data_IF_417643479703
#
_entry.id   IF_417643479703
#
_cell.length_a   1.000
_cell.length_b   1.000
_cell.length_c   1.000
_cell.angle_alpha   90.00
_cell.angle_beta   90.00
_cell.angle_gamma   90.00
#
_symmetry.space_group_name_H-M   'P 1'
#
loop_
_entity.id
_entity.type
_entity.pdbx_description
1 polymer ?
#
# COMPACT_ATOMS: atom_id res chain seq x y z
N UNK A 1 -26.90 15.95 4.04
CA UNK A 1 -26.44 16.31 3.19
C UNK A 1 -25.32 15.41 2.36
N UNK A 2 -25.65 15.06 1.10
CA UNK A 2 -24.92 13.75 0.48
C UNK A 2 -23.49 14.53 0.21
N UNK A 3 -22.41 14.27 0.52
CA UNK A 3 -21.38 14.23 -0.57
C UNK A 3 -20.87 13.79 -1.02
N UNK A 4 -21.36 14.41 -2.88
CA UNK A 4 -20.74 13.35 -3.75
C UNK A 4 -19.17 13.63 -4.43
N UNK A 5 -18.56 12.88 -3.57
CA UNK A 5 -17.02 12.36 -4.58
C UNK A 5 -17.42 12.51 -5.82
N UNK A 6 -17.23 13.37 -6.47
CA UNK A 6 -16.99 13.52 -8.20
C UNK A 6 -15.32 12.96 -8.22
N UNK A 7 -15.63 11.48 -8.70
CA UNK A 7 -14.56 11.03 -9.31
C UNK A 7 -14.26 11.43 -10.74
N UNK A 8 -12.67 12.00 -10.61
CA UNK A 8 -12.83 12.81 -11.66
C UNK A 8 -12.34 12.32 -13.05
N UNK A 9 -12.84 13.40 -14.19
CA UNK A 9 -12.53 12.96 -15.37
C UNK A 9 -11.60 12.99 -15.88
N UNK A 10 -10.79 12.01 -17.19
CA UNK A 10 -8.76 12.17 -17.15
C UNK A 10 -8.72 12.94 -18.21
N UNK A 11 -7.82 13.69 -18.31
CA UNK A 11 -6.97 14.43 -19.60
C UNK A 11 -5.87 14.31 -19.29
N UNK A 12 -4.88 13.39 -19.99
CA UNK A 12 -3.42 13.69 -19.95
C UNK A 12 -3.26 15.29 -20.06
N UNK A 13 -1.94 15.39 -19.44
CA UNK A 13 -1.38 17.08 -19.04
C UNK A 13 0.05 16.56 -19.40
N UNK A 14 0.84 16.26 -20.63
CA UNK A 14 2.12 16.57 -20.97
C UNK A 14 2.63 17.94 -20.26
N UNK A 15 3.11 18.12 -18.61
CA UNK A 15 3.62 18.78 -18.29
C UNK A 15 5.17 18.48 -18.15
N UNK A 16 6.02 19.86 -17.81
CA UNK A 16 7.04 19.75 -17.56
C UNK A 16 8.00 18.99 -16.05
N UNK A 17 9.12 18.47 -16.01
CA UNK A 17 9.16 17.38 -15.18
C UNK A 17 9.03 18.17 -13.73
N UNK A 18 8.92 17.99 -12.60
CA UNK A 18 8.59 18.75 -11.05
C UNK A 18 9.50 17.99 -10.32
N UNK A 19 10.73 18.61 -9.91
CA UNK A 19 11.42 18.12 -8.64
C UNK A 19 10.44 18.84 -7.57
N UNK A 20 9.79 18.16 -6.86
CA UNK A 20 8.70 18.45 -5.41
C UNK A 20 9.52 18.63 -4.27
N UNK A 21 11.23 18.54 -4.20
CA UNK A 21 12.29 19.00 -3.17
C UNK A 21 11.64 20.17 -2.38
N UNK A 22 11.07 20.11 -1.22
CA UNK A 22 11.01 21.08 -0.44
C UNK A 22 12.05 22.42 -0.22
N UNK A 23 11.22 24.00 -0.95
CA UNK A 23 12.46 24.85 -0.29
C UNK A 23 13.01 25.08 1.03
N UNK A 24 12.78 24.81 1.58
CA UNK A 24 12.87 24.68 3.43
C UNK A 24 13.77 23.96 3.78
N UNK A 25 15.30 24.25 3.85
CA UNK A 25 16.30 23.34 3.66
C UNK A 25 16.30 22.84 5.34
N UNK A 26 15.65 22.30 6.12
CA UNK A 26 16.01 21.19 7.82
C UNK A 26 17.02 20.07 6.91
N UNK A 27 18.28 19.87 7.12
CA UNK A 27 18.71 19.09 6.77
C UNK A 27 18.74 17.79 7.93
N UNK A 28 17.76 17.07 7.66
CA UNK A 28 17.35 15.58 8.39
C UNK A 28 19.03 14.71 8.31
N UNK A 29 20.17 14.95 8.76
CA UNK A 29 21.19 14.38 9.40
C UNK A 29 21.18 13.02 9.23
N UNK A 30 21.76 12.26 8.59
CA UNK A 30 22.27 10.65 8.70
C UNK A 30 21.78 9.58 8.06
N UNK A 31 20.66 9.02 7.33
CA UNK A 31 20.22 7.97 7.79
C UNK A 31 20.93 7.05 6.11
N UNK A 32 21.14 5.37 6.49
CA UNK A 32 21.93 4.88 5.58
C UNK A 32 21.17 4.81 4.38
N UNK A 33 21.99 3.79 3.37
CA UNK A 33 21.46 3.45 1.83
C UNK A 33 20.42 3.95 2.25
N UNK A 34 19.49 4.03 0.84
CA UNK A 34 17.92 4.11 0.31
C UNK A 34 18.07 2.80 -0.28
N UNK A 35 17.69 1.30 0.03
CA UNK A 35 17.26 0.24 -0.87
C UNK A 35 16.35 -0.02 -1.64
N UNK A 36 15.68 0.81 -1.43
CA UNK A 36 14.48 0.70 -2.36
C UNK A 36 14.63 0.93 -3.90
N UNK A 37 14.36 0.45 -4.85
CA UNK A 37 14.84 -0.16 -6.28
C UNK A 37 13.83 -0.56 -6.93
N UNK A 38 13.05 -0.04 -8.21
CA UNK A 38 12.05 -0.23 -9.45
C UNK A 38 10.92 0.47 -8.69
N UNK A 39 10.17 -0.79 -8.81
CA UNK A 39 8.59 -0.20 -9.26
C UNK A 39 7.71 -0.83 -8.25
N UNK A 40 6.92 0.09 -7.44
CA UNK A 40 6.05 0.01 -6.26
C UNK A 40 4.85 0.59 -6.55
N UNK A 41 3.87 -0.58 -5.60
CA UNK A 41 2.48 0.33 -5.47
C UNK A 41 2.70 0.64 -4.44
N UNK A 42 2.28 2.10 -3.82
CA UNK A 42 2.13 2.80 -2.45
C UNK A 42 0.78 2.50 -2.14
N UNK A 43 0.09 2.06 -0.73
CA UNK A 43 -1.17 2.18 -0.56
C UNK A 43 -1.35 3.28 0.85
N UNK A 44 -2.16 4.08 0.91
CA UNK A 44 -2.37 4.36 2.04
C UNK A 44 -3.96 4.16 2.49
N UNK A 45 -3.85 4.78 4.09
CA UNK A 45 -5.28 4.66 4.67
C UNK A 45 -5.18 5.77 5.69
N UNK A 46 -6.28 6.24 5.80
CA UNK A 46 -6.31 7.00 6.98
C UNK A 46 -6.47 6.38 8.17
N UNK A 47 -5.60 6.74 9.29
CA UNK A 47 -5.33 6.42 10.86
C UNK A 47 -6.50 7.14 11.88
N UNK A 48 -7.27 6.26 12.53
CA UNK A 48 -8.36 6.49 12.98
C UNK A 48 -9.41 5.42 13.19
N UNK A 49 -10.52 5.34 13.33
CA UNK A 49 -11.46 4.90 13.65
C UNK A 49 -12.58 5.93 12.79
N UNK A 50 -12.67 5.29 11.71
CA UNK A 50 -13.58 5.82 10.10
C UNK A 50 -14.41 4.36 10.41
N UNK A 51 -15.67 4.20 10.43
CA UNK A 51 -16.54 3.48 10.08
C UNK A 51 -16.05 2.24 8.87
N UNK A 52 -16.05 1.52 9.54
CA UNK A 52 -15.80 0.25 8.12
C UNK A 52 -17.08 0.60 7.09
N UNK A 53 -16.35 0.73 6.08
CA UNK A 53 -16.91 1.20 4.54
C UNK A 53 -17.15 2.68 3.97
N UNK A 54 -16.18 3.09 5.16
CA UNK A 54 -15.88 5.03 4.64
C UNK A 54 -14.41 5.23 4.51
N UNK A 55 -13.69 4.41 4.68
CA UNK A 55 -12.03 4.31 4.43
C UNK A 55 -11.56 4.21 2.40
N UNK A 56 -11.35 5.26 2.06
CA UNK A 56 -11.19 4.96 0.49
C UNK A 56 -9.71 5.12 0.31
N UNK A 57 -9.48 3.27 -0.06
CA UNK A 57 -8.53 3.06 -0.08
C UNK A 57 -7.50 3.49 -1.61
N UNK A 58 -6.84 4.44 -0.79
CA UNK A 58 -5.48 4.98 -1.87
C UNK A 58 -4.18 4.42 -2.32
N UNK A 59 -4.40 4.33 -3.35
CA UNK A 59 -3.34 3.81 -4.69
C UNK A 59 -2.28 4.79 -4.77
N UNK A 60 -1.03 5.03 -5.42
CA UNK A 60 -0.13 5.68 -5.51
C UNK A 60 1.03 4.43 -6.08
N UNK A 61 1.36 4.34 -7.33
CA UNK A 61 2.05 3.79 -8.14
C UNK A 61 3.57 4.82 -7.84
N UNK A 62 4.71 4.19 -7.56
CA UNK A 62 5.88 4.99 -7.76
C UNK A 62 7.05 4.09 -7.69
N UNK A 63 8.23 5.09 -8.68
CA UNK A 63 9.31 3.94 -8.87
C UNK A 63 10.51 4.79 -8.36
N UNK A 64 11.40 4.14 -8.30
CA UNK A 64 12.49 4.36 -7.16
C UNK A 64 13.65 3.95 -8.34
N UNK A 65 14.40 5.31 -7.85
CA UNK A 65 15.62 4.96 -9.29
C UNK A 65 16.95 5.77 -8.50
N UNK A 66 18.01 5.17 -8.53
CA UNK A 66 19.04 6.20 -8.16
C UNK A 66 20.02 6.26 -9.23
N UNK A 67 20.47 7.36 -9.92
CA UNK A 67 21.06 7.96 -10.53
C UNK A 67 23.01 7.94 -9.87
N UNK A 68 22.61 7.36 -8.96
CA UNK A 68 24.29 7.97 -8.68
C UNK A 68 24.59 9.52 -7.77
N UNK A 69 23.43 10.59 -8.23
CA UNK A 69 23.12 12.06 -7.32
C UNK A 69 22.18 11.56 -6.02
N UNK A 70 22.16 10.35 -6.08
CA UNK A 70 20.86 10.10 -4.92
C UNK A 70 19.79 9.38 -5.56
N UNK A 71 18.93 8.89 -4.63
CA UNK A 71 17.79 8.09 -5.13
C UNK A 71 16.18 8.94 -5.15
N UNK A 72 15.64 8.80 -6.20
CA UNK A 72 14.27 9.88 -6.55
C UNK A 72 13.56 8.41 -6.62
N UNK A 73 12.26 8.64 -6.45
CA UNK A 73 11.06 8.05 -5.94
C UNK A 73 10.06 9.28 -7.13
N UNK A 74 9.72 8.58 -8.79
CA UNK A 74 9.03 9.14 -9.34
C UNK A 74 7.56 8.38 -8.89
N UNK A 75 6.20 9.95 -9.28
CA UNK A 75 5.56 9.36 -8.40
C UNK A 75 4.65 9.72 -9.67
N UNK A 76 3.66 8.01 -9.83
CA UNK A 76 2.49 8.79 -10.92
C UNK A 76 1.32 8.90 -10.35
N UNK A 77 1.01 10.55 -10.68
CA UNK A 77 -0.35 11.15 -9.92
C UNK A 77 -1.42 10.68 -10.45
N UNK A 78 -2.00 10.18 -12.13
CA UNK A 78 -2.70 9.82 -12.73
C UNK A 78 -3.07 8.43 -12.80
N UNK A 79 -2.05 7.24 -11.92
CA UNK A 79 -2.37 5.97 -12.65
C UNK A 79 -2.04 5.07 -13.45
N UNK A 80 -1.95 6.13 -14.98
CA UNK A 80 -1.68 5.44 -16.14
C UNK A 80 0.02 4.83 -16.17
N UNK A 81 0.46 4.50 -15.02
CA UNK A 81 2.03 3.57 -15.38
C UNK A 81 3.18 4.69 -16.21
N UNK A 82 2.33 5.36 -17.04
CA UNK A 82 3.51 5.95 -17.96
C UNK A 82 4.20 7.34 -17.22
N UNK A 83 4.29 7.68 -16.33
CA UNK A 83 4.78 8.50 -15.07
C UNK A 83 5.19 9.94 -16.56
N UNK A 84 4.37 10.25 -16.93
CA UNK A 84 4.51 11.03 -17.76
C UNK A 84 4.64 12.78 -17.55
N UNK A 85 3.92 12.71 -17.15
CA UNK A 85 4.01 14.02 -15.64
C UNK A 85 5.42 14.27 -14.76
N UNK A 86 6.27 13.24 -15.08
CA UNK A 86 7.30 13.02 -14.76
C UNK A 86 7.46 14.22 -13.44
N UNK A 87 6.73 13.39 -11.86
CA UNK A 87 6.86 14.18 -10.95
C UNK A 87 7.82 13.82 -9.81
N UNK A 88 8.67 13.81 -9.42
CA UNK A 88 9.64 12.89 -8.48
C UNK A 88 9.77 13.66 -7.16
N UNK A 89 10.27 13.18 -6.14
CA UNK A 89 10.50 13.95 -4.47
C UNK A 89 11.95 12.68 -4.56
N UNK A 90 13.09 13.43 -3.86
CA UNK A 90 14.16 12.66 -2.99
C UNK A 90 13.92 11.93 -2.03
N UNK A 91 13.99 10.48 -2.34
CA UNK A 91 13.97 9.59 -0.99
C UNK A 91 15.49 9.44 -0.22
N UNK A 92 14.99 9.94 0.85
CA UNK A 92 16.25 10.03 1.71
C UNK A 92 16.00 8.55 2.98
N UNK A 93 17.74 8.29 3.27
CA UNK A 93 17.17 7.23 4.40
C UNK A 93 17.05 7.96 4.96
N UNK A 94 16.18 7.01 6.38
CA UNK A 94 16.17 7.58 7.60
C UNK A 94 16.61 6.36 8.73
N UNK A 95 16.62 6.57 10.09
CA UNK A 95 16.56 5.42 11.08
C UNK A 95 16.00 4.71 10.88
N UNK A 96 16.26 3.61 10.28
CA UNK A 96 15.43 2.35 10.26
C UNK A 96 14.40 2.14 8.16
N UNK A 97 14.42 2.83 7.69
CA UNK A 97 13.64 3.21 6.71
C UNK A 97 14.29 4.10 5.59
N UNK A 98 13.14 4.15 4.61
CA UNK A 98 13.14 5.45 3.54
C UNK A 98 11.77 6.78 3.48
N UNK A 99 12.48 8.02 3.73
CA UNK A 99 11.47 9.08 3.62
C UNK A 99 11.21 9.47 2.52
N UNK A 100 9.58 9.96 1.86
CA UNK A 100 9.18 10.48 0.70
C UNK A 100 8.68 11.35 1.16
N UNK A 101 9.09 12.91 1.27
CA UNK A 101 8.40 13.93 1.39
C UNK A 101 8.60 14.91 0.34
N UNK A 102 7.53 15.37 -0.34
CA UNK A 102 6.90 16.83 -1.05
C UNK A 102 5.58 17.37 -1.19
N UNK A 103 5.83 18.76 -2.20
CA UNK A 103 4.58 19.01 -1.90
C UNK A 103 4.62 19.33 -4.12
N UNK A 104 3.02 18.90 -4.44
CA UNK A 104 3.04 19.08 -5.42
C UNK A 104 1.51 19.84 -5.86
N UNK A 105 1.54 20.86 -7.31
CA UNK A 105 0.30 21.22 -7.09
C UNK A 105 -0.84 19.98 -8.75
N UNK A 106 -1.66 19.68 -8.31
CA UNK A 106 -1.99 18.97 -9.11
C UNK A 106 -3.62 19.70 -9.85
N UNK A 107 -3.80 19.87 -11.05
CA UNK A 107 -5.30 20.10 -11.52
C UNK A 107 -5.18 21.76 -10.52
N UNK A 108 -4.73 22.68 -10.28
CA UNK A 108 -4.61 23.91 -9.53
C UNK A 108 -5.21 23.34 -7.95
N UNK A 109 -4.97 22.01 -7.66
CA UNK A 109 -4.88 21.52 -6.00
C UNK A 109 -3.75 21.00 -5.49
N UNK A 110 -3.23 21.92 -4.57
CA UNK A 110 -1.88 21.76 -3.71
C UNK A 110 -2.43 20.36 -3.09
N UNK A 111 -1.07 19.62 -3.25
CA UNK A 111 -0.89 18.33 -2.40
C UNK A 111 0.41 18.30 -1.77
N UNK A 112 0.61 17.80 -0.01
CA UNK A 112 1.61 17.37 0.30
C UNK A 112 1.34 16.31 1.21
N UNK A 113 2.49 15.74 0.59
CA UNK A 113 2.91 14.22 1.63
C UNK A 113 4.32 14.34 2.58
N UNK A 114 4.20 13.02 3.68
CA UNK A 114 5.29 12.97 4.03
C UNK A 114 5.36 11.82 5.03
N UNK A 115 6.36 10.53 4.22
CA UNK A 115 5.66 9.70 4.51
C UNK A 115 7.26 8.76 4.52
N UNK A 116 7.43 8.08 5.68
CA UNK A 116 8.07 6.94 6.73
C UNK A 116 7.66 5.75 6.52
N UNK A 117 8.59 5.24 5.89
CA UNK A 117 8.30 3.65 5.59
C UNK A 117 9.67 2.57 6.13
N UNK A 118 9.60 1.71 6.39
CA UNK A 118 10.53 0.49 6.80
C UNK A 118 10.47 -0.56 5.78
N UNK A 119 11.64 -1.04 5.32
CA UNK A 119 11.58 -2.36 4.68
C UNK A 119 11.52 -3.49 5.38
N UNK A 120 10.81 -4.22 5.27
CA UNK A 120 11.14 -5.50 5.97
C UNK A 120 11.67 -6.49 5.34
N UNK A 121 10.98 -6.83 4.50
CA UNK A 121 11.57 -8.06 3.93
C UNK A 121 10.63 -8.05 1.98
N UNK A 122 11.77 -9.00 1.00
CA UNK A 122 11.12 -9.60 0.02
C UNK A 122 10.01 -8.13 -0.84
N UNK A 123 10.63 -6.77 -1.08
CA UNK A 123 9.52 -6.05 -1.89
C UNK A 123 8.22 -5.18 -0.78
N UNK A 124 8.31 -5.75 0.57
CA UNK A 124 7.40 -5.10 1.54
C UNK A 124 7.84 -3.99 1.92
N UNK A 125 7.78 -2.82 2.32
CA UNK A 125 7.43 -1.92 3.37
C UNK A 125 6.10 -1.21 3.90
N UNK A 126 6.30 -0.62 5.12
CA UNK A 126 5.06 -0.16 6.08
C UNK A 126 5.72 1.20 6.84
N UNK A 127 4.85 1.78 6.98
CA UNK A 127 4.96 2.90 7.96
C UNK A 127 3.53 3.73 8.04
N UNK A 128 4.00 5.45 7.94
CA UNK A 128 3.30 6.04 8.42
C UNK A 128 3.52 7.35 7.52
N UNK A 129 2.27 8.09 7.19
CA UNK A 129 2.24 9.65 6.30
C UNK A 129 1.56 10.56 7.11
N UNK A 130 2.11 11.57 6.31
CA UNK A 130 1.38 13.14 7.00
C UNK A 130 0.53 12.75 5.60
N UNK A 131 -0.91 13.33 5.29
CA UNK A 131 -0.91 13.89 3.98
C UNK A 131 -1.86 15.17 3.77
N UNK A 132 -2.02 16.12 2.73
CA UNK A 132 -2.84 17.09 3.09
C UNK A 132 -3.21 17.39 2.04
N UNK A 133 -4.40 18.32 1.38
CA UNK A 133 -4.86 18.95 0.41
C UNK A 133 -5.44 20.00 0.45
N UNK A 134 -4.89 20.94 0.02
CA UNK A 134 -4.96 22.45 -0.62
C UNK A 134 -4.74 22.99 0.91
N UNK A 135 -5.55 23.80 1.77
CA UNK A 135 -5.38 24.46 3.06
C UNK A 135 -6.21 23.31 4.10
N UNK A 136 -6.45 22.09 3.71
CA UNK A 136 -7.24 21.21 5.33
C UNK A 136 -6.17 20.72 6.05
N UNK A 137 -6.52 20.22 7.15
CA UNK A 137 -5.61 19.78 8.12
C UNK A 137 -4.86 18.57 7.48
N UNK A 138 -3.50 18.48 8.36
CA UNK A 138 -2.76 17.36 8.41
C UNK A 138 -3.61 16.35 8.19
N UNK A 139 -3.55 15.17 7.58
CA UNK A 139 -4.15 13.78 7.90
C UNK A 139 -3.20 12.63 7.86
N UNK A 140 -3.19 12.31 9.43
CA UNK A 140 -2.21 11.23 9.53
C UNK A 140 -3.17 9.70 8.80
N UNK A 141 -1.90 8.94 8.50
CA UNK A 141 -2.11 7.84 7.35
C UNK A 141 -0.99 7.22 7.90
N UNK A 142 -1.84 5.66 7.93
CA UNK A 142 -0.15 4.43 7.63
C UNK A 142 -0.77 3.84 5.70
N UNK A 143 0.53 3.48 5.72
CA UNK A 143 0.94 3.14 4.17
C UNK A 143 1.80 2.13 4.41
N UNK A 144 1.10 1.24 3.35
CA UNK A 144 2.17 -0.04 3.17
C UNK A 144 2.42 0.02 1.51
N UNK A 145 3.27 -0.71 1.47
CA UNK A 145 4.33 -1.09 -0.35
C UNK A 145 4.61 -2.00 -0.10
N UNK A 146 4.46 -2.90 -1.51
CA UNK A 146 4.38 -3.66 -2.48
C UNK A 146 5.47 -3.58 -3.74
N UNK A 147 6.62 -3.93 -4.03
CA UNK A 147 6.99 -4.05 -4.83
C UNK A 147 6.34 -4.99 -5.94
N UNK A 148 5.94 -4.21 -7.26
CA UNK A 148 5.70 -5.13 -8.68
C UNK A 148 6.96 -5.59 -9.14
N UNK A 149 6.50 -7.05 -8.62
CA UNK A 149 7.81 -8.47 -9.35
C UNK A 149 7.12 -8.74 -10.82
N UNK A 150 7.85 -9.62 -11.59
CA UNK A 150 7.44 -10.43 -12.60
C UNK A 150 5.95 -10.55 -13.28
N UNK A 151 5.51 -10.23 -14.37
CA UNK A 151 4.59 -10.54 -15.01
C UNK A 151 3.93 -11.85 -14.58
N UNK A 152 2.23 -11.70 -14.15
CA UNK A 152 1.37 -12.56 -13.92
C UNK A 152 1.04 -13.66 -14.76
N UNK A 153 0.76 -14.57 -14.45
CA UNK A 153 -0.09 -15.24 -15.54
C UNK A 153 -1.35 -16.17 -15.23
N UNK A 154 -1.91 -15.21 -14.00
CA UNK A 154 -3.14 -15.49 -13.43
C UNK A 154 -3.92 -14.36 -13.07
N UNK A 155 -4.86 -14.66 -13.42
CA UNK A 155 -6.37 -13.38 -13.55
C UNK A 155 -7.29 -13.97 -12.12
N UNK A 156 -6.99 -13.14 -11.44
CA UNK A 156 -7.79 -12.42 -10.43
C UNK A 156 -9.29 -12.28 -10.21
N UNK A 157 -9.20 -11.61 -11.32
CA UNK A 157 -10.71 -10.48 -11.50
C UNK A 157 -11.57 -11.26 -10.83
N UNK A 158 -12.91 -10.61 -10.23
CA UNK A 158 -14.49 -11.53 -10.23
C UNK A 158 -14.32 -11.16 -8.63
N UNK A 159 -15.52 -12.35 -8.44
CA UNK A 159 -15.71 -12.26 -6.71
C UNK A 159 -15.51 -13.51 -6.15
N UNK A 160 -14.78 -13.15 -4.74
CA UNK A 160 -13.98 -14.10 -4.01
C UNK A 160 -14.52 -14.51 -3.02
N UNK A 161 -15.17 -16.00 -2.22
CA UNK A 161 -15.09 -15.77 -0.71
C UNK A 161 -13.61 -16.43 -0.09
N UNK A 162 -13.66 -15.50 0.76
CA UNK A 162 -11.88 -15.84 1.23
C UNK A 162 -12.43 -15.58 3.21
N UNK A 163 -11.50 -16.58 3.31
CA UNK A 163 -11.17 -17.00 4.76
C UNK A 163 -10.04 -16.87 5.57
N UNK A 164 -9.65 -15.86 6.37
CA UNK A 164 -8.80 -15.99 7.20
C UNK A 164 -8.58 -16.67 8.40
N UNK A 165 -7.76 -17.43 8.58
CA UNK A 165 -7.55 -17.75 10.12
C UNK A 165 -6.56 -17.38 11.10
N UNK A 166 -6.29 -16.86 12.29
CA UNK A 166 -5.38 -16.81 13.02
C UNK A 166 -4.53 -17.98 13.24
N UNK A 167 -3.60 -18.42 13.06
CA UNK A 167 -2.74 -19.80 13.00
C UNK A 167 -2.24 -19.99 14.47
N UNK A 168 -1.47 -18.90 14.57
CA UNK A 168 -0.83 -18.44 16.01
C UNK A 168 -0.68 -16.86 16.29
N UNK A 169 -0.72 -16.27 18.17
CA UNK A 169 -0.12 -14.99 18.08
C UNK A 169 0.90 -14.91 19.20
N UNK A 170 1.57 -14.13 19.69
CA UNK A 170 2.74 -14.45 20.90
C UNK A 170 2.07 -13.76 21.86
N UNK A 171 2.20 -13.68 22.47
CA UNK A 171 2.16 -12.68 24.46
C UNK A 171 0.49 -12.66 24.53
N UNK A 172 0.20 -10.90 24.59
CA UNK A 172 -1.00 -10.63 24.76
C UNK A 172 -2.09 -10.94 23.89
N UNK A 173 -1.71 -11.88 22.69
CA UNK A 173 -2.88 -11.89 21.75
C UNK A 173 -2.75 -13.60 21.40
N UNK A 174 -2.16 -14.28 22.43
CA UNK A 174 -2.62 -15.70 21.70
C UNK A 174 -3.63 -16.16 22.24
N UNK A 175 -4.76 -15.90 22.61
CA UNK A 175 -6.25 -16.09 22.83
C UNK A 175 -6.60 -15.88 21.69
N UNK A 176 -6.03 -15.57 20.75
CA UNK A 176 -6.60 -15.07 19.18
C UNK A 176 -6.94 -16.36 18.37
N UNK A 177 -5.94 -17.16 19.03
CA UNK A 177 -5.31 -18.61 17.85
C UNK A 177 -6.65 -19.30 17.72
N UNK A 178 -6.81 -18.88 16.34
CA UNK A 178 -8.00 -20.31 16.01
C UNK A 178 -8.93 -19.02 15.41
N UNK A 179 -8.95 -18.35 15.77
CA UNK A 179 -9.82 -17.51 14.88
C UNK A 179 -9.98 -17.32 13.86
N UNK A 180 -11.39 -17.18 13.58
CA UNK A 180 -11.38 -17.37 11.67
C UNK A 180 -12.33 -15.59 11.11
N UNK A 181 -11.97 -15.19 10.23
CA UNK A 181 -12.78 -14.30 9.82
C UNK A 181 -12.85 -14.65 8.14
N UNK A 182 -14.38 -14.62 7.93
CA UNK A 182 -14.28 -14.71 6.81
C UNK A 182 -15.34 -13.34 5.92
N UNK A 183 -15.25 -13.75 4.40
CA UNK A 183 -15.78 -12.57 3.83
C UNK A 183 -15.74 -12.76 2.24
N UNK A 184 -16.58 -11.65 1.37
CA UNK A 184 -16.78 -11.50 0.01
C UNK A 184 -16.10 -10.37 -0.73
N UNK A 185 -14.86 -10.67 -1.04
CA UNK A 185 -14.22 -9.74 -1.89
C UNK A 185 -14.46 -9.57 -3.44
N UNK A 186 -14.62 -8.29 -4.04
CA UNK A 186 -14.54 -7.86 -5.59
C UNK A 186 -13.05 -7.76 -5.53
N UNK A 187 -12.51 -8.61 -6.44
CA UNK A 187 -11.27 -8.35 -6.38
C UNK A 187 -10.87 -7.81 -8.28
N UNK A 188 -9.92 -6.59 -8.47
CA UNK A 188 -9.82 -6.07 -9.77
C UNK A 188 -8.38 -6.46 -9.75
N UNK A 189 -7.94 -6.68 -11.01
CA UNK A 189 -6.57 -6.52 -11.41
C UNK A 189 -5.97 -5.79 -12.28
N UNK A 190 -4.98 -5.58 -12.41
CA UNK A 190 -4.19 -4.86 -13.91
C UNK A 190 -3.96 -5.96 -14.66
N UNK A 191 -4.08 -6.27 -15.56
CA UNK A 191 -3.78 -7.53 -16.91
C UNK A 191 -2.67 -6.93 -17.83
N UNK A 192 -2.26 -5.69 -17.62
CA UNK A 192 -1.71 -4.86 -18.73
C UNK A 192 -0.75 -3.56 -17.93
N UNK A 193 0.64 -3.28 -19.03
CA UNK A 193 1.23 -2.23 -18.22
C UNK A 193 1.76 -2.12 -17.55
N UNK A 194 2.50 -1.04 -16.65
CA UNK A 194 3.69 -1.17 -15.70
C UNK A 194 2.87 -1.97 -14.63
N UNK A 195 1.83 -1.37 -14.32
CA UNK A 195 1.15 -2.29 -13.12
C UNK A 195 1.01 -3.80 -12.70
N UNK A 196 0.91 -4.38 -14.19
CA UNK A 196 1.01 -5.50 -14.03
C UNK A 196 0.73 -6.65 -12.91
N UNK A 197 -0.42 -6.90 -12.82
CA UNK A 197 -0.54 -8.12 -11.59
C UNK A 197 -0.48 -7.76 -10.08
N UNK A 198 -0.82 -6.22 -10.06
CA UNK A 198 -1.06 -4.74 -9.14
C UNK A 198 -3.07 -6.04 -9.17
N UNK A 199 -3.42 -6.00 -8.01
CA UNK A 199 -4.83 -6.51 -7.61
C UNK A 199 -5.30 -5.48 -6.56
N UNK A 200 -6.98 -4.48 -6.28
CA UNK A 200 -7.56 -4.53 -5.05
C UNK A 200 -8.46 -5.41 -4.76
N UNK A 201 -8.84 -6.30 -3.45
CA UNK A 201 -9.84 -6.78 -3.06
C UNK A 201 -10.51 -5.89 -2.33
N UNK A 202 -11.62 -5.73 -2.39
CA UNK A 202 -13.13 -4.86 -1.66
C UNK A 202 -13.92 -5.46 -1.14
N UNK A 203 -14.35 -5.59 -0.36
CA UNK A 203 -15.47 -5.62 0.56
C UNK A 203 -16.88 -4.75 0.38
N UNK A 204 -17.58 -4.69 0.22
CA UNK A 204 -19.35 -4.35 0.16
C UNK A 204 -18.77 -3.16 1.46
N UNK A 205 -18.56 -3.74 2.42
CA UNK A 205 -18.26 -3.10 3.68
C UNK A 205 -16.76 -2.08 4.01
N UNK A 206 -16.66 -1.91 2.71
CA UNK A 206 -15.10 -1.03 2.14
C UNK A 206 -14.11 -1.14 3.07
N UNK A 207 -13.92 -2.56 3.74
CA UNK A 207 -12.54 -3.47 3.90
C UNK A 207 -12.18 -3.32 3.08
N UNK A 208 -10.88 -3.33 2.23
CA UNK A 208 -10.05 -3.42 1.10
C UNK A 208 -8.64 -3.74 1.53
N UNK A 209 -8.21 -4.50 0.66
CA UNK A 209 -5.98 -4.44 0.87
C UNK A 209 -6.00 -4.72 -0.69
N UNK A 210 -4.56 -4.89 -0.64
CA UNK A 210 -3.99 -4.51 -2.01
C UNK A 210 -3.11 -5.96 -2.16
N UNK A 211 -2.42 -6.09 -3.74
CA UNK A 211 -1.73 -7.46 -3.68
C UNK A 211 -0.95 -7.41 -4.61
N UNK A 212 0.10 -7.91 -5.03
CA UNK A 212 0.88 -8.38 -6.15
C UNK A 212 0.45 -9.90 -5.76
N UNK A 213 0.21 -10.22 -7.70
CA UNK A 213 -0.13 -11.44 -8.26
C UNK A 213 1.03 -12.13 -9.29
N UNK A 214 1.66 -13.29 -8.80
CA UNK A 214 3.46 -13.15 -9.90
C UNK A 214 2.90 -15.08 -10.17
N UNK A 215 3.60 -15.06 -11.33
CA UNK A 215 3.85 -16.73 -11.48
C UNK A 215 3.47 -17.89 -10.70
N UNK A 216 3.58 -17.63 -9.55
CA UNK A 216 3.71 -18.70 -8.49
C UNK A 216 2.90 -18.08 -7.13
N UNK A 217 2.97 -17.16 -7.12
CA UNK A 217 2.92 -16.13 -5.65
C UNK A 217 1.84 -15.33 -5.73
N UNK A 218 0.82 -15.20 -4.53
CA UNK A 218 -0.01 -13.80 -4.32
C UNK A 218 0.65 -13.01 -3.13
N UNK A 219 0.80 -11.89 -3.17
CA UNK A 219 1.46 -11.25 -2.17
C UNK A 219 0.54 -10.04 -1.68
N UNK A 220 0.34 -10.39 0.09
CA UNK A 220 -0.95 -9.09 0.19
C UNK A 220 -0.44 -8.19 0.97
N UNK A 221 -0.65 -6.48 1.01
CA UNK A 221 -0.21 -5.67 2.04
C UNK A 221 -1.31 -4.92 2.64
N UNK A 222 -1.27 -5.00 4.01
CA UNK A 222 -2.74 -3.98 4.60
C UNK A 222 -2.11 -3.93 5.80
N UNK A 223 -2.38 -2.63 6.13
CA UNK A 223 -1.60 -1.96 7.55
C UNK A 223 -2.97 -1.14 8.47
N UNK A 224 -3.49 -1.40 9.26
CA UNK A 224 -5.10 -1.49 9.74
C UNK A 224 -4.92 -1.08 11.15
N UNK A 225 -5.71 -0.47 11.90
CA UNK A 225 -5.85 -0.10 13.57
C UNK A 225 -7.13 -1.11 13.44
N UNK A 226 -7.54 -2.06 15.08
CA UNK A 226 -8.04 -2.98 15.44
C UNK A 226 -8.17 -3.36 16.60
N UNK A 227 -9.28 -3.14 17.76
CA UNK A 227 -9.22 -3.32 18.99
C UNK A 227 -7.72 -2.49 19.68
N UNK A 228 -7.32 -1.75 19.19
CA UNK A 228 -6.54 -0.26 19.93
C UNK A 228 -4.69 -1.33 19.67
N UNK A 229 -5.01 -2.03 18.78
CA UNK A 229 -3.59 -2.35 18.18
C UNK A 229 -3.85 -1.99 16.47
N UNK A 230 -2.53 -1.71 16.34
CA UNK A 230 -2.28 -1.39 14.74
C UNK A 230 -1.15 -3.09 13.89
N UNK A 231 -1.99 -3.22 13.23
CA UNK A 231 -1.89 -4.49 12.45
C UNK A 231 -1.16 -4.59 11.14
N UNK A 232 -0.33 -5.06 10.70
CA UNK A 232 0.54 -4.67 9.55
C UNK A 232 0.76 -6.32 9.15
N UNK A 233 0.45 -6.74 8.09
CA UNK A 233 1.31 -7.66 7.09
C UNK A 233 2.33 -7.78 6.41
N UNK A 234 3.14 -8.22 6.88
CA UNK A 234 4.56 -8.09 6.39
C UNK A 234 5.04 -8.72 5.33
N UNK A 235 4.07 -9.91 5.36
CA UNK A 235 4.59 -10.95 4.23
C UNK A 235 3.70 -12.07 4.31
N UNK A 236 3.13 -12.36 2.38
CA UNK A 236 2.24 -13.15 2.49
C UNK A 236 3.32 -14.14 1.38
N UNK A 237 3.01 -15.66 1.19
CA UNK A 237 3.15 -16.29 0.02
C UNK A 237 1.45 -17.39 -0.10
N UNK A 238 0.53 -16.39 -0.79
CA UNK A 238 -0.18 -17.39 -1.35
C UNK A 238 -0.16 -18.05 -2.46
N UNK A 239 -0.67 -19.55 -2.30
CA UNK A 239 -0.29 -20.29 -4.12
C UNK A 239 -1.49 -20.10 -4.35
N UNK A 240 -1.97 -20.02 -5.70
CA UNK A 240 -2.99 -19.88 -6.68
C UNK A 240 -3.16 -21.07 -7.43
N UNK A 241 -4.02 -21.80 -8.02
CA UNK A 241 -4.72 -22.72 -8.40
C UNK A 241 -5.88 -22.68 -9.15
N UNK A 242 -6.10 -22.01 -10.21
CA UNK A 242 -7.33 -22.30 -11.02
C UNK A 242 -8.14 -20.85 -9.57
N UNK A 243 -9.52 -21.64 -9.57
CA UNK A 243 -10.02 -20.83 -8.79
C UNK A 243 -10.13 -20.93 -7.31
N UNK A 244 -9.18 -21.44 -7.02
CA UNK A 244 -8.25 -21.39 -5.46
C UNK A 244 -7.31 -20.69 -5.27
N UNK A 245 -6.97 -20.03 -4.15
CA UNK A 245 -5.67 -19.37 -3.41
C UNK A 245 -5.65 -20.07 -1.93
N UNK A 246 -4.46 -20.43 -1.39
CA UNK A 246 -4.49 -20.17 -0.08
C UNK A 246 -2.70 -20.28 0.09
N UNK A 247 -2.61 -20.31 1.58
CA UNK A 247 -0.97 -19.80 1.85
C UNK A 247 -0.93 -19.57 3.31
N UNK A 248 0.29 -18.77 3.83
CA UNK A 248 -0.14 -18.21 4.84
C UNK A 248 0.59 -17.17 4.77
N UNK A 249 0.41 -16.10 5.74
CA UNK A 249 0.68 -14.66 6.05
C UNK A 249 1.75 -14.62 7.59
N UNK A 250 2.25 -13.95 7.50
CA UNK A 250 3.15 -13.09 8.91
C UNK A 250 3.15 -11.75 9.10
N UNK A 251 3.06 -11.46 10.05
CA UNK A 251 2.86 -9.62 10.17
C UNK A 251 2.61 -9.66 11.67
N UNK A 252 2.55 -8.46 12.15
CA UNK A 252 3.13 -7.63 13.68
C UNK A 252 1.80 -6.88 13.83
N UNK A 253 1.37 -7.22 15.18
CA UNK A 253 0.93 -6.53 16.10
C UNK A 253 1.21 -5.56 17.07
N UNK A 254 1.43 -3.69 16.64
CA UNK A 254 1.80 -2.83 17.79
C UNK A 254 0.54 -2.60 18.51
N UNK A 255 1.35 -2.18 19.67
CA UNK A 255 0.36 -1.69 21.24
C UNK A 255 1.21 -0.46 21.84
N UNK A 256 1.33 0.69 20.95
CA UNK A 256 2.08 1.42 21.35
C UNK A 256 4.18 0.93 21.58
N UNK A 257 4.39 0.63 22.66
CA UNK A 257 6.46 -0.06 22.28
C UNK A 257 6.07 -1.58 22.69
N UNK A 258 4.52 -2.54 22.93
CA UNK A 258 4.63 -3.56 22.35
C UNK A 258 4.86 -4.03 21.19
N UNK A 259 5.40 -4.81 21.06
CA UNK A 259 5.29 -5.75 19.69
C UNK A 259 4.63 -7.32 19.74
N UNK A 260 4.03 -7.74 18.78
CA UNK A 260 3.99 -9.47 18.98
C UNK A 260 3.75 -9.87 17.48
N UNK A 261 4.23 -10.73 17.56
CA UNK A 261 4.09 -11.78 16.30
C UNK A 261 2.87 -12.47 16.39
N UNK A 262 2.48 -12.27 14.87
CA UNK A 262 1.44 -13.54 14.26
C UNK A 262 1.42 -13.80 12.95
N UNK A 263 0.45 -15.09 12.83
CA UNK A 263 0.52 -15.51 11.78
C UNK A 263 -0.92 -16.09 11.18
N UNK A 264 -1.06 -15.83 9.62
CA UNK A 264 -2.52 -16.69 9.64
C UNK A 264 -2.37 -17.29 8.55
N UNK A 265 -3.64 -18.34 8.44
CA UNK A 265 -3.19 -18.79 7.35
C UNK A 265 -4.89 -18.15 6.84
N UNK A 266 -4.59 -18.50 5.18
CA UNK A 266 -5.81 -17.44 3.94
C UNK A 266 -6.42 -18.97 3.58
N UNK A 267 -7.93 -18.91 2.58
CA UNK A 267 -7.96 -19.89 1.79
C UNK A 267 -8.85 -19.00 1.10
N UNK A 268 -9.11 -18.88 -0.17
CA UNK A 268 -9.91 -18.47 -1.00
C UNK A 268 -10.40 -19.55 -2.18
N UNK A 269 -11.55 -18.89 -3.02
CA UNK A 269 -12.59 -19.70 -3.99
C UNK A 269 -13.28 -18.74 -4.77
N UNK A 270 -12.82 -18.41 -5.84
CA UNK A 270 -13.46 -17.26 -6.51
C UNK A 270 -15.37 -18.13 -6.68
N UNK A 271 -16.43 -17.15 -6.89
CA UNK A 271 -17.78 -17.47 -6.91
C UNK A 271 -17.74 -17.12 -8.28
N UNK A 272 -18.82 -17.96 -8.57
CA UNK A 272 -19.99 -17.52 -10.05
C UNK A 272 -18.97 -17.23 -11.20
N UNK A 273 -18.42 -18.71 -12.15
CA UNK A 273 -18.19 -18.80 -13.36
C UNK A 273 -19.46 -18.34 -13.80
#
# INVERSE_FOLDING_TARGET
>A
MAYVLTLAPWIAACGPSMSLDDAGGGGDGGGGAVTMTGSWVMHARVRGTVPPGTQPCRTLFLTFSDSGQGVKAYLDLDGDGEFTEAVSVTATGASGGVRLKGQYNWNGTNFSFDTLVWEFSWGHAAGDATYRVGSAPNQPEMVTMVKIMNLPQRDLNGVWDIDHTLDWATGGLSYLSGMTESGVYQITQEMSGPMQGFFEAKRADGECFTGIVNDSQVTLARRYEDYGWLWTYTYTNLNADGDWFGGTHLGQAELGTLQEDVGWSMVAYRTGQ
#
